data_IF_260028591442
#
_entry.id   IF_260028591442
#
_cell.length_a   1.000
_cell.length_b   1.000
_cell.length_c   1.000
_cell.angle_alpha   90.00
_cell.angle_beta   90.00
_cell.angle_gamma   90.00
#
_symmetry.space_group_name_H-M   'P 1'
#
loop_
_entity.id
_entity.type
_entity.pdbx_description
1 polymer ?
#
# COMPACT_ATOMS: atom_id res chain seq x y z
N UNK A 1 1.51 -9.82 3.66
CA UNK A 1 1.03 -10.56 2.73
C UNK A 1 -0.55 -10.26 2.21
N UNK A 2 -0.81 -10.89 1.51
CA UNK A 2 -2.36 -10.68 1.86
C UNK A 2 -2.81 -11.34 3.23
N UNK A 3 -4.47 -10.26 2.96
CA UNK A 3 -5.05 -10.40 4.45
C UNK A 3 -4.22 -9.78 5.85
N UNK A 4 -2.87 -9.34 5.12
CA UNK A 4 -2.23 -8.55 6.35
C UNK A 4 -2.76 -7.26 6.67
N UNK A 5 -2.94 -6.20 8.01
CA UNK A 5 -3.45 -5.26 7.94
C UNK A 5 -2.44 -3.93 7.90
N UNK A 6 -3.31 -2.63 6.58
CA UNK A 6 -2.23 -1.78 7.21
C UNK A 6 -3.10 -0.59 7.95
N UNK A 7 -2.60 0.23 8.68
CA UNK A 7 -3.04 1.62 9.12
C UNK A 7 -3.01 2.85 9.17
N UNK A 8 -3.05 3.48 8.16
CA UNK A 8 -3.09 4.84 7.97
C UNK A 8 -3.57 5.84 9.06
N UNK A 9 -2.63 6.51 10.33
CA UNK A 9 -3.07 6.90 11.25
C UNK A 9 -2.57 8.50 10.76
N UNK A 10 -3.97 9.48 10.97
CA UNK A 10 -3.88 10.45 10.54
C UNK A 10 -4.38 11.81 12.04
N UNK A 11 -4.22 12.62 12.07
CA UNK A 11 -5.00 13.69 13.21
C UNK A 11 -6.77 13.13 13.28
N UNK A 12 -7.14 12.91 14.42
CA UNK A 12 -8.67 12.12 14.45
C UNK A 12 -8.72 10.69 13.57
N UNK A 13 -8.56 10.61 12.87
CA UNK A 13 -9.03 8.97 12.27
C UNK A 13 -7.87 7.88 11.63
N UNK A 14 -8.00 6.56 12.23
CA UNK A 14 -7.23 5.78 11.52
C UNK A 14 -7.76 5.37 10.42
N UNK A 15 -7.23 4.78 9.50
CA UNK A 15 -7.80 4.32 8.41
C UNK A 15 -7.02 2.95 7.74
N UNK A 16 -8.18 1.76 7.91
CA UNK A 16 -7.76 0.09 8.21
C UNK A 16 -8.10 -0.08 6.21
N UNK A 17 -6.84 -0.78 5.67
CA UNK A 17 -6.88 -1.57 4.38
C UNK A 17 -6.43 -2.90 4.93
N UNK A 18 -6.33 -3.96 4.28
CA UNK A 18 -6.42 -5.30 3.91
C UNK A 18 -5.46 -5.75 3.05
N UNK A 19 -4.17 -5.73 2.99
CA UNK A 19 -3.62 -6.26 2.14
C UNK A 19 -4.07 -7.49 1.11
N UNK A 20 -4.29 -6.96 -0.89
CA UNK A 20 -5.11 -7.58 -1.13
C UNK A 20 -3.77 -8.28 -2.46
N UNK A 21 -2.85 -7.28 -2.23
CA UNK A 21 -2.26 -8.12 -3.69
C UNK A 21 -0.88 -7.59 -3.37
N UNK A 22 0.56 -8.33 -3.41
CA UNK A 22 1.97 -8.02 -3.26
C UNK A 22 2.70 -8.29 -4.69
N UNK A 23 3.32 -7.63 -5.42
CA UNK A 23 3.81 -7.93 -6.57
C UNK A 23 5.71 -7.08 -6.81
N UNK A 24 6.42 -7.66 -7.84
CA UNK A 24 7.36 -6.76 -7.89
C UNK A 24 7.16 -6.44 -8.89
N UNK A 25 7.59 -5.09 -9.35
CA UNK A 25 7.48 -4.45 -11.08
C UNK A 25 8.68 -3.79 -11.45
N UNK A 26 8.92 -3.28 -12.74
CA UNK A 26 10.01 -2.75 -13.16
C UNK A 26 9.81 -0.95 -12.38
N UNK A 27 11.04 -0.14 -12.35
CA UNK A 27 11.22 0.95 -11.94
C UNK A 27 10.05 1.87 -12.75
N UNK A 28 9.73 1.26 -13.90
CA UNK A 28 9.48 2.49 -14.92
C UNK A 28 7.98 1.92 -14.90
N UNK A 29 7.20 1.32 -14.38
CA UNK A 29 5.74 0.93 -14.44
C UNK A 29 4.95 1.62 -13.37
N UNK A 30 4.89 2.78 -13.71
CA UNK A 30 4.32 4.30 -12.59
C UNK A 30 2.61 3.92 -12.72
N UNK A 31 2.50 3.01 -13.77
CA UNK A 31 0.79 2.71 -13.72
C UNK A 31 0.34 2.05 -12.64
N UNK A 32 1.07 1.15 -11.50
CA UNK A 32 1.09 0.98 -10.48
C UNK A 32 0.63 1.67 -9.53
N UNK A 33 1.19 2.34 -9.70
CA UNK A 33 0.17 3.87 -8.16
C UNK A 33 -0.99 4.86 -9.21
N UNK A 34 -0.87 4.59 -10.13
CA UNK A 34 -2.50 5.41 -10.75
C UNK A 34 -3.27 5.01 -9.85
N UNK A 35 -4.59 6.24 -9.43
CA UNK A 35 -5.88 5.99 -8.90
C UNK A 35 -7.12 4.84 -9.46
N UNK A 36 -7.58 4.12 -8.64
CA UNK A 36 -7.99 3.04 -8.90
C UNK A 36 -9.74 3.30 -8.66
N UNK A 37 -10.83 2.59 -8.90
CA UNK A 37 -12.08 2.89 -9.43
C UNK A 37 -12.61 2.17 -7.85
N UNK A 38 -11.42 1.87 -6.61
CA UNK A 38 -11.88 1.91 -5.29
C UNK A 38 -10.79 2.62 -4.70
N UNK A 39 -11.15 2.69 -2.98
CA UNK A 39 -10.04 3.12 -1.89
C UNK A 39 -9.02 2.27 -1.93
N UNK A 40 -8.02 2.33 -1.97
CA UNK A 40 -6.74 1.72 -2.33
C UNK A 40 -5.83 2.86 -1.38
N UNK A 41 -4.54 1.60 -1.03
CA UNK A 41 -3.22 2.10 -0.43
C UNK A 41 -2.62 1.44 -1.59
N UNK A 42 -1.51 2.00 -1.89
CA UNK A 42 -0.18 1.18 -2.18
C UNK A 42 1.09 1.39 -1.91
N UNK A 43 1.63 0.90 -1.00
CA UNK A 43 2.88 1.15 -0.61
C UNK A 43 4.23 0.69 -1.50
N UNK A 44 5.21 1.57 -1.66
CA UNK A 44 6.29 0.99 -2.65
C UNK A 44 8.08 0.91 -2.13
N UNK A 45 8.37 0.14 -2.32
CA UNK A 45 9.79 0.32 -1.93
C UNK A 45 10.48 -0.35 -3.12
N UNK A 46 11.93 0.03 -2.57
CA UNK A 46 12.74 -1.12 -3.69
C UNK A 46 13.34 -2.39 -3.80
N UNK A 47 13.13 -3.11 -4.75
CA UNK A 47 13.54 -5.00 -4.61
C UNK A 47 14.82 -4.71 -5.22
N UNK A 48 15.63 -5.61 -4.44
CA UNK A 48 16.88 -5.76 -4.78
C UNK A 48 16.82 -7.03 -5.73
N UNK A 49 17.57 -6.95 -6.80
CA UNK A 49 18.24 -7.83 -7.66
C UNK A 49 19.93 -8.26 -8.29
N UNK A 50 19.86 -8.83 -7.25
CA UNK A 50 21.64 -9.74 -7.49
C UNK A 50 22.37 -8.44 -6.64
N UNK A 51 23.18 -7.80 -7.08
CA UNK A 51 23.71 -6.54 -6.51
C UNK A 51 22.89 -5.18 -6.55
N UNK A 52 22.57 -4.74 -7.54
CA UNK A 52 21.88 -3.94 -7.52
C UNK A 52 20.36 -3.61 -6.83
N UNK A 53 20.53 -2.77 -6.11
CA UNK A 53 19.88 -2.68 -4.76
C UNK A 53 18.37 -1.92 -4.89
N UNK A 54 18.17 -1.08 -6.18
CA UNK A 54 16.59 -0.49 -6.18
C UNK A 54 16.45 -1.11 -8.35
N UNK A 55 16.85 -2.32 -8.33
CA UNK A 55 16.67 -2.65 -9.62
C UNK A 55 14.80 -3.57 -10.16
N UNK A 56 14.03 -3.27 -8.62
CA UNK A 56 13.00 -3.41 -8.99
C UNK A 56 11.72 -2.78 -7.93
N UNK A 57 10.39 -2.56 -8.08
CA UNK A 57 10.09 -2.22 -6.96
C UNK A 57 9.10 -3.50 -6.60
N UNK A 58 8.92 -3.57 -5.27
CA UNK A 58 8.01 -3.81 -4.58
C UNK A 58 6.51 -3.29 -4.37
N UNK A 59 5.79 -4.06 -5.10
CA UNK A 59 4.37 -2.81 -4.53
C UNK A 59 3.60 -3.89 -3.70
N UNK A 60 2.84 -3.51 -2.52
CA UNK A 60 1.93 -3.95 -1.60
C UNK A 60 0.77 -2.87 -1.32
N UNK A 61 -0.58 -3.63 -2.15
CA UNK A 61 -1.42 -2.69 -2.47
C UNK A 61 -2.62 -3.01 -1.67
N UNK A 62 -3.34 -2.20 -0.79
CA UNK A 62 -4.29 -2.80 0.75
C UNK A 62 -5.64 -2.06 0.18
N UNK A 63 -6.98 -2.41 0.08
CA UNK A 63 -7.88 -2.74 -0.46
C UNK A 63 -8.86 -1.63 0.71
N UNK A 64 -8.86 -0.28 0.88
CA UNK A 64 -9.78 0.20 1.68
C UNK A 64 -10.88 -0.75 2.85
N UNK A 65 -10.87 -0.48 4.32
CA UNK A 65 -12.22 -1.48 4.70
C UNK A 65 -13.12 -0.26 5.19
N UNK A 66 -12.54 -0.04 6.58
CA UNK A 66 -12.85 1.26 7.56
C UNK A 66 -12.18 2.50 7.93
N UNK A 67 -12.77 3.52 8.40
CA UNK A 67 -12.24 4.27 9.08
C UNK A 67 -12.73 4.53 10.74
N UNK A 68 -11.88 4.72 11.18
CA UNK A 68 -12.02 4.38 13.16
C UNK A 68 -11.99 6.01 13.07
N UNK A 69 -13.16 6.75 13.36
CA UNK A 69 -12.47 8.24 14.13
C UNK A 69 -12.37 8.05 15.55
N UNK A 70 -11.51 8.62 16.43
CA UNK A 70 -11.75 9.16 17.78
C UNK A 70 -13.22 9.71 18.56
N UNK A 71 -13.86 9.44 19.26
CA UNK A 71 -14.46 9.68 19.98
C UNK A 71 -14.48 10.47 20.50
N UNK A 72 -14.13 11.89 20.79
CA UNK A 72 -14.54 13.25 21.45
C UNK A 72 -15.62 13.03 22.30
N UNK A 73 -15.08 12.65 23.82
CA UNK A 73 -16.36 12.81 24.45
C UNK A 73 -16.15 14.30 25.48
#
# INVERSE_FOLDING_TARGET
>A
KPGDEIILRAPGVDYCYEVEEVFIVEPTQVEVIAPLDYAAITLTTCQRVGKVTSAKRLIVRGIFVQAITAKNE
#
